data_IF_275749976651
#
_entry.id   IF_275749976651
#
_cell.length_a   1.000
_cell.length_b   1.000
_cell.length_c   1.000
_cell.angle_alpha   90.00
_cell.angle_beta   90.00
_cell.angle_gamma   90.00
#
_symmetry.space_group_name_H-M   'P 1'
#
loop_
_entity.id
_entity.type
_entity.pdbx_description
1 polymer ?
#
# COMPACT_ATOMS: atom_id res chain seq x y z
N UNK A 1 -2.66 5.00 15.50
CA UNK A 1 -2.62 4.76 14.22
C UNK A 1 -2.33 3.81 13.57
N UNK A 2 -2.94 3.74 12.52
CA UNK A 2 -2.70 1.74 12.35
C UNK A 2 -1.38 2.01 11.29
N UNK A 3 -0.22 0.99 11.18
CA UNK A 3 -0.05 0.72 10.03
C UNK A 3 -0.10 0.28 8.74
N UNK A 4 0.71 0.32 7.75
CA UNK A 4 -0.08 -0.13 6.41
C UNK A 4 0.98 -0.30 5.58
N UNK A 5 1.17 -1.26 5.03
CA UNK A 5 2.10 -1.87 3.80
C UNK A 5 1.46 -1.75 2.51
N UNK A 6 2.07 -1.59 1.82
CA UNK A 6 1.64 -1.37 0.39
C UNK A 6 1.93 -2.26 -0.78
N UNK A 7 3.30 -3.10 -0.42
CA UNK A 7 3.07 -4.19 -0.86
C UNK A 7 3.33 -4.46 -2.35
N UNK A 8 3.52 -3.00 -3.48
CA UNK A 8 3.53 -2.68 -4.22
C UNK A 8 4.56 -2.04 -4.92
N UNK A 9 5.19 -1.21 -4.01
CA UNK A 9 6.03 0.10 -4.07
C UNK A 9 6.98 0.09 -5.01
N UNK A 10 6.93 0.92 -6.37
CA UNK A 10 7.56 1.05 -7.52
C UNK A 10 7.26 2.26 -8.00
N UNK A 11 8.22 3.03 -8.69
CA UNK A 11 8.34 4.62 -9.41
C UNK A 11 6.70 4.82 -10.12
N UNK A 12 6.32 3.56 -11.25
CA UNK A 12 5.28 3.49 -11.95
C UNK A 12 3.66 3.80 -10.63
N UNK A 13 3.83 3.42 -9.41
CA UNK A 13 3.12 4.00 -8.07
C UNK A 13 3.06 5.10 -7.58
N UNK A 14 4.35 5.73 -8.02
CA UNK A 14 4.35 7.51 -7.46
C UNK A 14 4.21 8.27 -8.34
N UNK A 15 3.37 9.16 -8.09
CA UNK A 15 2.90 9.93 -8.89
C UNK A 15 3.17 11.42 -8.43
N UNK A 16 4.08 12.16 -9.49
CA UNK A 16 4.50 13.47 -9.43
C UNK A 16 3.19 14.67 -9.05
N UNK A 17 2.70 15.36 -8.10
CA UNK A 17 1.63 16.67 -8.67
C UNK A 17 2.48 18.05 -9.41
N UNK A 18 1.69 18.42 -9.76
CA UNK A 18 2.21 19.67 -10.59
C UNK A 18 2.63 20.69 -9.66
N UNK A 19 2.69 20.35 -8.20
CA UNK A 19 3.57 21.39 -7.21
C UNK A 19 4.68 20.65 -6.93
N UNK A 20 5.60 19.45 -7.31
CA UNK A 20 6.43 19.29 -7.16
C UNK A 20 6.93 17.84 -5.77
N UNK A 21 5.50 17.23 -5.88
CA UNK A 21 5.07 16.55 -4.15
C UNK A 21 4.51 15.21 -4.91
N UNK A 22 5.30 14.50 -4.12
CA UNK A 22 4.73 13.05 -4.84
C UNK A 22 3.14 12.55 -4.00
N UNK A 23 2.71 11.42 -4.48
CA UNK A 23 2.10 10.66 -3.59
C UNK A 23 2.02 9.23 -4.18
N UNK A 24 1.85 8.65 -3.31
CA UNK A 24 1.41 7.18 -3.84
C UNK A 24 0.10 6.55 -3.75
N UNK A 25 0.08 5.97 -4.98
CA UNK A 25 -1.04 5.48 -5.74
C UNK A 25 -1.10 4.19 -5.86
N UNK A 26 -2.03 3.30 -6.41
CA UNK A 26 -2.38 1.95 -6.36
C UNK A 26 -2.65 1.43 -5.23
N UNK A 27 -3.87 1.50 -4.08
CA UNK A 27 -3.00 0.42 -2.72
C UNK A 27 -4.11 -0.96 -3.10
N UNK A 28 -4.42 -0.88 -3.97
CA UNK A 28 -5.22 -2.45 -4.15
C UNK A 28 -5.15 -3.80 -3.51
N UNK A 29 -3.62 -3.46 -3.48
CA UNK A 29 -2.40 -4.95 -2.41
C UNK A 29 -2.13 -4.19 -0.87
N UNK A 30 -2.50 -3.02 -0.56
CA UNK A 30 -2.44 -2.81 0.45
C UNK A 30 -2.56 -3.78 2.00
N UNK A 31 -2.29 -4.14 3.03
CA UNK A 31 -2.44 -4.49 4.52
C UNK A 31 -2.18 -3.67 5.37
N UNK A 32 -3.52 -3.61 6.50
CA UNK A 32 -3.39 -3.10 7.71
C UNK A 32 -2.85 -4.03 8.75
N UNK A 33 -1.79 -3.71 9.68
CA UNK A 33 -1.80 -4.08 10.74
C UNK A 33 -2.41 -3.67 12.26
N UNK A 34 -2.98 -4.20 12.78
CA UNK A 34 -3.73 -4.21 13.96
C UNK A 34 -2.82 -4.40 14.84
N UNK A 35 -2.12 -3.16 15.76
CA UNK A 35 -1.13 -3.60 16.66
C UNK A 35 -1.39 -3.46 18.27
N UNK A 36 -2.76 -3.77 18.25
CA UNK A 36 -3.39 -4.17 19.28
C UNK A 36 -3.77 -5.55 19.50
N UNK A 37 -4.28 -6.69 18.17
CA UNK A 37 -4.18 -8.01 18.56
C UNK A 37 -2.91 -8.39 17.68
N UNK A 38 -2.18 -7.90 17.49
CA UNK A 38 -0.69 -8.14 16.80
C UNK A 38 -1.30 -9.08 15.46
N UNK A 39 -2.33 -8.65 14.50
CA UNK A 39 -2.69 -9.55 13.21
C UNK A 39 -2.71 -8.43 11.78
N UNK A 40 -2.80 -9.04 11.29
CA UNK A 40 -3.02 -8.28 9.48
C UNK A 40 -3.93 -8.57 8.63
N UNK A 41 -4.50 -7.66 9.11
CA UNK A 41 -5.69 -7.91 8.09
C UNK A 41 -5.46 -7.79 6.78
N UNK A 42 -5.64 -8.77 5.97
CA UNK A 42 -5.21 -9.28 4.70
C UNK A 42 -6.44 -9.54 3.86
N UNK A 43 -7.28 -8.98 3.33
CA UNK A 43 -8.24 -9.18 1.83
C UNK A 43 -8.08 -10.25 1.35
N UNK A 44 -9.13 -11.40 0.85
CA UNK A 44 -8.10 -12.89 0.32
C UNK A 44 -8.14 -12.47 -1.26
N UNK A 45 -7.09 -11.87 -1.20
CA UNK A 45 -6.23 -11.57 -3.03
C UNK A 45 -5.74 -12.21 -3.00
N UNK A 46 -5.42 -13.27 -3.98
CA UNK A 46 -4.98 -14.03 -4.84
C UNK A 46 -3.48 -13.32 -5.67
N UNK A 47 -3.88 -12.14 -5.69
CA UNK A 47 -2.68 -11.07 -6.58
C UNK A 47 -1.88 -10.93 -5.64
N UNK A 48 -0.65 -10.96 -6.23
CA UNK A 48 0.82 -10.52 -6.15
C UNK A 48 1.11 -9.37 -6.87
N UNK A 49 1.94 -8.58 -6.02
CA UNK A 49 2.28 -7.80 -7.13
C UNK A 49 2.34 -7.42 -9.17
N UNK A 50 1.88 -6.04 -9.38
CA UNK A 50 1.56 -6.18 -10.75
C UNK A 50 3.25 -6.24 -11.42
N UNK A 51 3.63 -6.56 -12.32
CA UNK A 51 4.88 -6.82 -12.75
C UNK A 51 5.72 -4.74 -12.74
#
# INVERSE_FOLDING_TARGET
KPAIAHRDLKSKNILVKKNGTCCIADLGLAVRHDSATDTIDIAPNHRVGTK
#
